data_IF_640331808459
#
_entry.id   IF_640331808459
#
_cell.length_a   1.000
_cell.length_b   1.000
_cell.length_c   1.000
_cell.angle_alpha   90.00
_cell.angle_beta   90.00
_cell.angle_gamma   90.00
#
_symmetry.space_group_name_H-M   'P 1'
#
loop_
_entity.id
_entity.type
_entity.pdbx_description
1 polymer ?
#
# COMPACT_ATOMS: atom_id res chain seq x y z
N UNK A 1 -0.54 -12.75 20.13
CA UNK A 1 -0.52 -11.29 18.91
C UNK A 1 0.20 -11.80 18.00
N UNK A 2 0.09 -10.84 16.78
CA UNK A 2 0.60 -11.34 15.72
C UNK A 2 0.97 -10.09 15.02
N UNK A 3 2.37 -10.21 14.50
CA UNK A 3 3.02 -9.42 14.40
C UNK A 3 3.12 -9.40 12.43
N UNK A 4 2.85 -8.20 12.36
CA UNK A 4 3.21 -8.11 10.58
C UNK A 4 4.25 -7.47 10.00
N UNK A 5 4.86 -7.37 9.35
CA UNK A 5 6.25 -6.63 8.64
C UNK A 5 6.11 -6.51 7.17
N UNK A 6 6.43 -5.14 6.92
CA UNK A 6 6.53 -4.75 5.51
C UNK A 6 8.38 -4.22 5.64
N UNK A 7 8.81 -5.19 4.91
CA UNK A 7 9.34 -5.10 4.39
C UNK A 7 10.14 -4.31 3.03
N UNK A 8 10.47 -3.28 2.65
CA UNK A 8 10.83 -2.16 1.74
C UNK A 8 12.03 -2.54 1.69
N UNK A 9 12.60 -1.68 0.42
CA UNK A 9 13.66 -1.33 0.33
C UNK A 9 14.89 -0.45 1.33
N UNK A 10 14.32 0.90 2.27
CA UNK A 10 15.14 1.29 2.93
C UNK A 10 14.92 1.30 4.49
N UNK A 11 13.98 0.32 5.05
CA UNK A 11 13.50 0.05 6.17
C UNK A 11 12.33 -1.31 6.38
N UNK A 12 12.21 -1.69 7.62
CA UNK A 12 11.18 -2.92 8.23
C UNK A 12 10.58 -1.85 8.26
N UNK A 13 8.71 -2.03 8.21
CA UNK A 13 7.78 -1.32 8.84
C UNK A 13 7.45 -2.71 9.39
N UNK A 14 6.63 -1.98 10.71
CA UNK A 14 6.33 -3.45 11.58
C UNK A 14 4.53 -3.12 12.37
N UNK A 15 4.01 -3.70 12.66
CA UNK A 15 2.56 -3.62 13.60
C UNK A 15 2.25 -4.79 14.42
N UNK A 16 2.03 -4.62 15.20
CA UNK A 16 1.45 -5.79 16.65
C UNK A 16 0.06 -5.18 16.84
N UNK A 17 -0.80 -6.55 16.67
CA UNK A 17 -2.37 -7.09 16.21
C UNK A 17 -2.50 -7.75 17.75
N UNK A 18 -3.51 -7.04 18.74
CA UNK A 18 -4.07 -8.23 19.51
C UNK A 18 -5.07 -9.10 18.95
N UNK A 19 -5.93 -9.85 19.65
CA UNK A 19 -6.69 -10.56 18.91
C UNK A 19 -7.92 -10.80 18.42
N UNK A 20 -8.54 -9.19 18.91
CA UNK A 20 -9.46 -8.53 18.81
C UNK A 20 -9.41 -7.55 17.39
N UNK A 21 -8.16 -7.65 16.88
CA UNK A 21 -7.45 -7.18 15.89
C UNK A 21 -6.79 -5.83 15.70
N UNK A 22 -7.37 -5.18 16.87
CA UNK A 22 -6.54 -3.96 17.20
C UNK A 22 -5.09 -3.80 16.85
N UNK A 23 -4.70 -2.39 16.44
CA UNK A 23 -3.49 -2.46 16.09
C UNK A 23 -3.22 -1.89 17.34
N UNK A 24 -1.99 -2.39 18.13
CA UNK A 24 -1.43 -1.80 19.28
C UNK A 24 -0.10 -1.25 19.12
N UNK A 25 0.82 -1.48 18.51
CA UNK A 25 1.95 -0.53 18.60
C UNK A 25 2.53 -1.28 16.82
N UNK A 26 3.35 0.02 16.59
CA UNK A 26 3.99 -0.01 15.40
C UNK A 26 5.21 0.57 15.44
N UNK A 27 6.57 0.10 14.93
CA UNK A 27 7.41 0.16 14.82
C UNK A 27 7.98 0.10 12.92
N UNK A 28 9.66 0.45 13.18
CA UNK A 28 10.37 1.03 11.66
C UNK A 28 11.83 0.56 12.27
N UNK A 29 12.41 -0.46 10.98
CA UNK A 29 13.42 -1.23 11.31
C UNK A 29 14.33 -0.61 10.21
N UNK A 30 15.67 -1.05 11.01
CA UNK A 30 17.24 -1.17 9.25
C UNK A 30 17.00 -1.98 8.96
N UNK A 31 17.05 -2.50 7.46
CA UNK A 31 16.72 -3.67 6.39
C UNK A 31 17.42 -4.70 7.00
N UNK A 32 18.27 -4.43 8.17
CA UNK A 32 19.40 -5.65 8.40
C UNK A 32 19.05 -6.26 10.03
N UNK A 33 18.20 -5.26 10.26
CA UNK A 33 18.02 -5.43 11.98
C UNK A 33 16.79 -6.79 12.53
N UNK A 34 17.63 -8.03 11.75
CA UNK A 34 16.61 -8.82 11.59
C UNK A 34 16.59 -9.43 13.70
N UNK A 35 17.94 -9.52 14.07
CA UNK A 35 18.27 -9.86 15.53
C UNK A 35 17.12 -8.78 16.50
N UNK A 36 17.14 -7.60 16.58
CA UNK A 36 16.28 -6.70 17.25
C UNK A 36 14.70 -7.27 16.82
N UNK A 37 14.60 -7.51 15.80
CA UNK A 37 12.69 -8.19 15.09
C UNK A 37 12.85 -9.09 15.98
N UNK A 38 13.88 -10.04 15.99
CA UNK A 38 12.89 -11.25 16.66
C UNK A 38 13.52 -11.13 18.15
N UNK A 39 14.26 -10.39 19.34
CA UNK A 39 14.01 -10.04 20.46
C UNK A 39 12.62 -9.63 20.65
N UNK A 40 12.40 -8.50 19.72
CA UNK A 40 11.17 -7.65 20.13
C UNK A 40 10.10 -8.92 19.46
N UNK A 41 10.02 -9.70 18.82
CA UNK A 41 8.59 -10.68 18.65
C UNK A 41 8.74 -11.25 19.75
N UNK A 42 9.74 -12.11 20.38
CA UNK A 42 9.87 -12.61 21.71
C UNK A 42 9.33 -11.84 23.21
N UNK A 43 9.80 -10.35 22.87
CA UNK A 43 9.56 -9.70 24.51
C UNK A 43 7.79 -9.36 24.27
N UNK A 44 7.13 -9.19 22.83
CA UNK A 44 5.75 -8.89 22.92
C UNK A 44 4.83 -10.26 22.73
N UNK A 45 5.52 -11.35 23.24
CA UNK A 45 4.57 -13.07 22.91
C UNK A 45 4.24 -12.82 21.92
N UNK A 46 4.46 -12.65 20.62
CA UNK A 46 3.98 -13.18 19.05
C UNK A 46 4.12 -14.10 18.86
N UNK A 47 3.10 -15.02 18.78
CA UNK A 47 2.81 -16.43 18.26
C UNK A 47 3.08 -16.32 16.55
N UNK A 48 2.65 -15.28 15.57
CA UNK A 48 2.72 -15.49 14.28
C UNK A 48 3.23 -14.33 13.78
N UNK A 49 4.27 -14.31 12.49
CA UNK A 49 4.60 -13.37 11.83
C UNK A 49 4.25 -13.32 9.97
N UNK A 50 3.41 -12.33 10.22
CA UNK A 50 3.57 -12.20 8.57
C UNK A 50 3.84 -11.03 7.96
N UNK A 51 4.56 -11.53 6.61
CA UNK A 51 5.45 -10.60 6.06
C UNK A 51 4.97 -10.46 4.57
N UNK A 52 4.76 -9.28 3.90
CA UNK A 52 5.21 -8.49 2.62
C UNK A 52 6.91 -8.40 2.23
N UNK A 53 7.29 -8.47 1.12
CA UNK A 53 8.86 -8.17 0.73
C UNK A 53 8.45 -7.54 -0.81
N UNK A 54 9.00 -6.45 -0.42
CA UNK A 54 9.51 -5.86 -2.46
C UNK A 54 11.10 -6.11 -2.51
N UNK A 55 11.47 -6.44 -1.55
CA UNK A 55 13.15 -6.00 -1.63
C UNK A 55 13.81 -7.93 -0.87
N UNK A 56 14.69 -7.91 -0.41
CA UNK A 56 15.31 -9.13 -0.15
C UNK A 56 14.13 -9.51 0.52
N UNK A 57 14.45 -11.23 0.74
CA UNK A 57 13.48 -12.09 1.36
C UNK A 57 14.23 -12.27 2.86
N UNK A 58 13.92 -12.52 3.56
CA UNK A 58 14.27 -12.65 4.91
C UNK A 58 15.41 -13.69 5.25
N UNK A 59 16.49 -13.90 6.11
CA UNK A 59 17.55 -14.38 5.91
C UNK A 59 16.84 -15.98 6.59
N UNK A 60 17.37 -17.11 5.99
CA UNK A 60 16.96 -18.10 6.51
C UNK A 60 17.26 -18.97 7.97
N UNK A 61 18.23 -18.46 8.22
CA UNK A 61 18.71 -18.33 9.47
C UNK A 61 17.90 -17.46 10.46
N UNK A 62 17.55 -16.67 10.46
CA UNK A 62 15.78 -15.73 11.32
C UNK A 62 14.98 -16.16 10.91
N UNK A 63 14.79 -16.92 10.41
CA UNK A 63 13.29 -18.05 10.04
C UNK A 63 13.24 -19.26 10.81
N UNK A 64 14.19 -19.65 11.10
CA UNK A 64 14.73 -20.97 11.46
C UNK A 64 14.71 -20.73 12.89
N UNK A 65 15.45 -19.52 13.36
CA UNK A 65 15.35 -19.03 15.28
C UNK A 65 14.08 -18.45 15.36
N UNK A 66 13.16 -18.11 14.65
CA UNK A 66 12.00 -17.43 15.28
C UNK A 66 10.90 -19.12 15.39
N UNK A 67 11.20 -19.77 14.25
CA UNK A 67 10.38 -21.43 14.65
C UNK A 67 10.76 -22.24 15.25
N UNK A 68 12.03 -22.14 16.08
CA UNK A 68 12.32 -22.83 17.52
C UNK A 68 11.88 -22.10 18.67
N UNK A 69 11.78 -20.87 18.64
CA UNK A 69 11.15 -20.26 19.85
C UNK A 69 9.52 -20.22 19.64
N UNK A 70 8.85 -21.06 18.47
CA UNK A 70 7.17 -21.55 18.53
C UNK A 70 6.27 -20.42 18.01
N UNK A 71 7.50 -19.44 17.21
CA UNK A 71 6.72 -18.54 16.58
C UNK A 71 6.31 -19.00 14.49
N UNK A 72 5.18 -19.09 14.48
CA UNK A 72 4.93 -19.17 13.17
C UNK A 72 5.32 -18.24 12.54
N UNK A 73 5.76 -18.11 11.16
CA UNK A 73 6.44 -17.17 10.15
C UNK A 73 5.41 -17.96 8.63
N UNK A 74 4.57 -16.63 8.10
CA UNK A 74 4.53 -16.63 6.92
C UNK A 74 4.63 -15.63 5.96
N UNK A 75 5.00 -15.85 4.74
CA UNK A 75 5.92 -14.96 3.33
C UNK A 75 4.13 -14.26 2.94
N UNK A 76 3.49 -13.29 2.59
CA UNK A 76 3.24 -13.36 1.66
C UNK A 76 2.91 -13.37 0.21
N UNK A 77 2.42 -14.33 -0.46
CA UNK A 77 2.65 -14.56 -1.68
C UNK A 77 1.41 -14.55 -2.57
N UNK A 78 1.38 -15.26 -3.72
CA UNK A 78 0.40 -14.73 -4.68
C UNK A 78 -0.26 -16.06 -4.75
N UNK A 79 0.37 -17.53 -3.95
CA UNK A 79 -0.23 -18.64 -3.19
C UNK A 79 -1.27 -18.36 -2.02
N UNK A 80 -1.28 -17.32 -1.22
CA UNK A 80 -1.81 -16.91 -0.20
C UNK A 80 -3.08 -16.69 -0.34
N UNK A 81 -4.04 -17.18 0.76
CA UNK A 81 -5.33 -17.43 1.23
C UNK A 81 -6.05 -15.23 0.62
N UNK A 82 -6.26 -15.35 -0.10
CA UNK A 82 -6.49 -13.75 -0.26
C UNK A 82 -8.45 -13.62 0.00
N UNK A 83 -8.99 -12.13 0.53
CA UNK A 83 -10.25 -12.30 0.92
C UNK A 83 -10.77 -11.42 -0.30
N UNK A 84 -10.11 -11.63 -1.39
CA UNK A 84 -10.93 -10.99 -2.81
C UNK A 84 -10.40 -11.46 -4.08
N UNK A 85 -11.16 -11.03 -4.76
CA UNK A 85 -10.99 -12.43 -6.64
C UNK A 85 -10.45 -10.92 -7.39
N UNK A 86 -9.81 -11.52 -8.40
CA UNK A 86 -8.77 -10.65 -9.22
C UNK A 86 -9.71 -10.80 -10.52
N UNK A 87 -9.46 -9.41 -11.46
CA UNK A 87 -9.29 -9.95 -12.97
C UNK A 87 -7.89 -9.52 -13.15
N UNK A 88 -7.27 -9.02 -12.80
CA UNK A 88 -5.37 -9.07 -12.68
C UNK A 88 -5.39 -10.19 -13.85
N UNK A 89 -4.74 -9.98 -14.39
CA UNK A 89 -3.85 -11.32 -15.47
C UNK A 89 -2.86 -12.17 -14.86
N UNK A 90 -2.09 -11.32 -14.31
CA UNK A 90 -0.74 -12.12 -14.06
C UNK A 90 -0.48 -11.65 -12.50
N UNK A 91 -1.39 -12.46 -11.80
CA UNK A 91 -1.31 -12.26 -10.38
C UNK A 91 -0.35 -12.66 -9.73
N UNK A 92 0.57 -13.55 -10.18
CA UNK A 92 2.20 -13.78 -10.03
C UNK A 92 3.22 -12.43 -10.50
N UNK A 93 2.82 -11.65 -10.81
CA UNK A 93 3.40 -10.39 -10.76
C UNK A 93 2.94 -9.14 -10.14
N UNK A 94 1.57 -9.39 -9.63
CA UNK A 94 1.60 -8.08 -8.32
C UNK A 94 2.10 -7.86 -7.39
N UNK A 95 2.82 -6.93 -6.88
CA UNK A 95 3.26 -6.44 -5.85
C UNK A 95 2.85 -6.91 -4.36
N UNK A 96 3.46 -7.88 -3.90
CA UNK A 96 2.58 -7.98 -2.82
C UNK A 96 2.11 -6.95 -1.60
N UNK A 97 2.85 -5.70 -1.41
CA UNK A 97 2.38 -4.83 -0.87
C UNK A 97 0.99 -4.18 -1.71
N UNK A 98 0.62 -3.96 -2.69
CA UNK A 98 -0.32 -4.00 -3.38
C UNK A 98 -1.70 -5.19 -3.02
N UNK A 99 -1.10 -6.52 -2.96
CA UNK A 99 -2.20 -7.06 -2.51
C UNK A 99 -2.45 -7.10 -0.97
N UNK A 100 -1.78 -6.85 -0.25
CA UNK A 100 -1.97 -6.10 1.41
C UNK A 100 -2.86 -4.97 1.45
N UNK A 101 -2.47 -3.75 0.78
CA UNK A 101 -3.10 -3.05 0.08
C UNK A 101 -4.87 -2.90 0.23
N UNK A 102 -4.61 -4.01 -1.03
CA UNK A 102 -6.44 -4.66 -1.08
C UNK A 102 -7.12 -5.30 -0.02
N UNK A 103 -5.84 -6.09 1.05
CA UNK A 103 -6.96 -6.81 1.92
C UNK A 103 -6.99 -5.32 2.78
N UNK A 104 -6.43 -4.73 3.56
CA UNK A 104 -6.74 -3.54 4.51
C UNK A 104 -8.00 -3.01 4.05
N UNK A 105 -8.05 -2.63 2.70
CA UNK A 105 -9.09 -1.93 2.56
C UNK A 105 -10.45 -2.81 2.75
N UNK A 106 -10.05 -3.93 2.42
CA UNK A 106 -11.84 -4.99 3.33
C UNK A 106 -11.90 -4.63 4.53
N UNK A 107 -10.55 -4.68 5.43
CA UNK A 107 -10.94 -5.37 6.59
C UNK A 107 -11.15 -3.80 7.39
N UNK A 108 -10.60 -2.64 6.68
CA UNK A 108 -11.04 -1.10 7.67
C UNK A 108 -12.40 -0.32 6.52
N UNK A 109 -12.87 -0.88 5.45
CA UNK A 109 -14.06 -0.43 5.34
C UNK A 109 -14.49 -1.69 4.08
N UNK A 110 -15.10 -2.34 5.08
CA UNK A 110 -16.04 -3.24 4.27
C UNK A 110 -17.68 -3.31 4.23
N UNK A 111 -17.49 -3.46 2.32
CA UNK A 111 -18.65 -3.03 1.41
C UNK A 111 -18.60 -2.02 0.58
N UNK A 112 -17.23 -1.19 0.66
CA UNK A 112 -16.78 0.40 -0.12
C UNK A 112 -16.03 -0.12 -1.28
N UNK A 113 -16.62 0.64 -1.78
CA UNK A 113 -15.79 0.66 -3.47
C UNK A 113 -14.63 1.47 -3.19
N UNK A 114 -13.37 1.13 -3.36
CA UNK A 114 -11.94 1.93 -3.20
C UNK A 114 -11.34 2.10 -4.30
N UNK A 115 -10.83 3.20 -4.65
CA UNK A 115 -9.82 3.75 -5.29
C UNK A 115 -8.65 4.03 -4.21
N UNK A 116 -7.59 3.04 -4.51
CA UNK A 116 -6.52 3.12 -3.51
C UNK A 116 -5.42 3.58 -3.81
N UNK A 117 -4.42 5.01 -3.87
CA UNK A 117 -3.55 5.53 -3.77
C UNK A 117 -2.23 5.31 -3.01
N UNK A 118 -1.54 4.12 -3.05
CA UNK A 118 0.11 3.82 -2.39
C UNK A 118 1.06 5.15 -2.77
N UNK A 119 1.31 5.77 -1.87
CA UNK A 119 2.34 7.09 -2.58
C UNK A 119 3.73 6.69 -1.56
N UNK A 120 4.22 5.46 -2.01
CA UNK A 120 5.48 4.84 -1.59
C UNK A 120 6.57 5.10 -2.73
N UNK A 121 7.69 4.50 -2.77
CA UNK A 121 8.52 4.47 -4.00
C UNK A 121 7.93 4.87 -5.09
N UNK A 122 6.88 3.55 -5.50
CA UNK A 122 6.24 4.54 -6.58
C UNK A 122 4.72 4.85 -6.48
N UNK A 123 3.95 5.51 -6.93
CA UNK A 123 2.49 5.86 -7.31
C UNK A 123 1.64 4.16 -7.71
N UNK A 124 1.01 3.69 -6.74
CA UNK A 124 0.28 2.82 -7.30
C UNK A 124 -1.16 3.17 -7.19
N UNK A 125 -2.59 3.02 -7.73
CA UNK A 125 -3.75 2.99 -7.98
C UNK A 125 -4.32 1.82 -8.32
N UNK A 126 -4.66 1.31 -7.35
CA UNK A 126 -5.79 -0.25 -7.57
C UNK A 126 -7.21 0.24 -7.26
N UNK A 127 -7.96 -0.69 -7.97
CA UNK A 127 -9.39 -0.71 -7.69
C UNK A 127 -10.12 -1.34 -7.30
N UNK A 128 -10.59 -1.85 -6.05
CA UNK A 128 -11.37 -2.61 -5.62
C UNK A 128 -12.49 -2.21 -5.31
N UNK A 129 -13.63 -3.08 -6.03
CA UNK A 129 -15.36 -2.71 -5.86
C UNK A 129 -15.41 -4.36 -5.01
N UNK A 130 -16.42 -3.67 -3.83
CA UNK A 130 -17.52 -4.49 -3.07
C UNK A 130 -18.37 -4.71 -3.27
N UNK A 131 -19.10 -3.85 -3.52
CA UNK A 131 -20.47 -3.45 -4.06
C UNK A 131 -21.26 -3.96 -5.15
N UNK A 132 -22.32 -4.55 -5.25
CA UNK A 132 -23.50 -5.18 -6.16
C UNK A 132 -24.06 -4.00 -6.62
N UNK A 133 -23.79 -3.00 -6.71
CA UNK A 133 -24.13 -1.63 -7.47
C UNK A 133 -22.88 -1.66 -8.24
N UNK A 134 -21.65 -1.28 -8.04
CA UNK A 134 -20.86 -1.45 -8.91
C UNK A 134 -20.24 -2.45 -9.66
N UNK A 135 -20.15 -3.59 -9.12
CA UNK A 135 -20.74 -4.90 -10.08
C UNK A 135 -21.76 -4.89 -11.50
N UNK A 136 -22.76 -4.48 -11.27
CA UNK A 136 -23.66 -4.31 -12.33
C UNK A 136 -23.02 -2.95 -13.28
N UNK A 137 -22.45 -2.00 -12.65
CA UNK A 137 -21.72 -1.12 -13.75
C UNK A 137 -21.00 -1.61 -14.77
N UNK A 138 -19.94 -3.18 -14.45
CA UNK A 138 -18.99 -3.48 -15.30
C UNK A 138 -20.09 -3.82 -16.32
N UNK A 139 -21.28 -4.29 -16.58
CA UNK A 139 -22.34 -4.83 -17.74
C UNK A 139 -21.36 -6.07 -17.72
N UNK A 140 -20.99 -7.24 -17.03
CA UNK A 140 -20.79 -8.25 -17.29
C UNK A 140 -21.98 -9.22 -16.39
N UNK A 141 -23.12 -9.96 -16.59
CA UNK A 141 -23.67 -11.11 -15.48
C UNK A 141 -22.38 -11.48 -15.05
N UNK A 142 -21.43 -11.10 -13.89
CA UNK A 142 -20.27 -11.86 -13.34
C UNK A 142 -20.74 -12.76 -12.28
N UNK A 143 -20.67 -13.95 -12.57
CA UNK A 143 -20.56 -14.93 -11.43
C UNK A 143 -19.65 -14.86 -10.34
N UNK A 144 -18.94 -14.07 -10.22
CA UNK A 144 -17.60 -13.58 -9.81
C UNK A 144 -18.31 -12.86 -8.31
N UNK A 145 -17.53 -14.00 -7.00
CA UNK A 145 -17.89 -13.74 -5.80
C UNK A 145 -17.32 -12.39 -5.50
N UNK A 146 -16.88 -11.55 -4.88
CA UNK A 146 -17.21 -10.26 -4.03
C UNK A 146 -16.29 -10.48 -2.68
N UNK A 147 -15.03 -9.58 -2.43
CA UNK A 147 -14.60 -8.56 -3.09
C UNK A 147 -13.85 -9.01 -4.26
N UNK A 148 -13.95 -7.55 -5.06
CA UNK A 148 -12.94 -7.66 -6.58
C UNK A 148 -12.18 -6.81 -6.75
N UNK A 149 -10.80 -7.29 -7.16
CA UNK A 149 -9.97 -6.45 -7.77
C UNK A 149 -10.06 -5.88 -9.13
N UNK A 150 -9.91 -5.30 -9.53
CA UNK A 150 -10.40 -5.17 -11.23
C UNK A 150 -8.85 -4.22 -12.16
N UNK A 151 -8.03 -4.32 -11.29
CA UNK A 151 -6.64 -3.19 -12.29
C UNK A 151 -6.15 -2.58 -11.08
N UNK A 152 -5.54 -1.89 -11.57
CA UNK A 152 -4.57 -1.03 -10.96
C UNK A 152 -3.54 -0.17 -12.06
N UNK A 153 -2.62 1.08 -11.90
CA UNK A 153 -2.00 2.04 -12.53
C UNK A 153 -0.82 1.42 -11.69
N UNK A 154 0.52 1.98 -11.55
CA UNK A 154 1.52 2.06 -10.98
C UNK A 154 2.44 3.35 -12.17
N UNK A 155 2.71 4.59 -11.50
CA UNK A 155 4.09 5.07 -11.66
C UNK A 155 4.46 5.75 -10.49
N UNK A 156 5.88 6.61 -11.38
CA UNK A 156 6.80 6.98 -10.05
C UNK A 156 6.34 7.60 -9.25
N UNK A 157 6.50 7.32 -7.79
CA UNK A 157 6.49 8.03 -6.66
C UNK A 157 7.15 9.26 -6.80
N UNK A 158 7.00 10.32 -5.56
CA UNK A 158 7.16 11.67 -6.04
C UNK A 158 8.71 11.70 -6.32
N UNK A 159 9.35 11.29 -4.94
CA UNK A 159 11.05 11.10 -5.44
C UNK A 159 11.55 11.01 -6.40
N UNK A 160 11.09 9.95 -7.07
CA UNK A 160 11.31 9.02 -8.61
C UNK A 160 10.98 10.34 -9.49
N UNK A 161 10.41 11.25 -9.57
CA UNK A 161 9.88 11.63 -10.42
C UNK A 161 10.34 13.24 -10.36
N UNK A 162 10.71 13.45 -9.14
CA UNK A 162 12.28 14.76 -8.90
C UNK A 162 13.72 14.30 -9.30
N UNK A 163 13.75 13.26 -9.43
CA UNK A 163 14.92 12.60 -9.47
C UNK A 163 15.17 12.03 -11.03
N UNK A 164 14.05 11.91 -11.77
CA UNK A 164 14.00 11.15 -12.94
C UNK A 164 14.84 12.91 -13.83
N UNK A 165 13.99 13.81 -13.36
CA UNK A 165 13.81 14.90 -13.97
C UNK A 165 15.11 15.05 -13.86
N UNK A 166 15.94 15.48 -12.88
CA UNK A 166 17.55 16.06 -12.71
C UNK A 166 18.55 15.23 -12.97
N UNK A 167 17.81 13.48 -13.03
CA UNK A 167 19.01 12.38 -13.94
C UNK A 167 19.00 12.89 -15.12
N UNK A 168 18.13 12.75 -16.00
CA UNK A 168 17.72 12.64 -17.42
C UNK A 168 17.76 14.22 -17.91
N UNK A 169 18.15 15.26 -17.54
CA UNK A 169 19.07 16.15 -18.08
C UNK A 169 19.92 16.99 -17.29
N UNK A 170 21.03 17.82 -18.06
CA UNK A 170 22.27 18.67 -17.76
C UNK A 170 21.95 18.98 -17.02
N UNK A 171 20.91 20.49 -16.72
CA UNK A 171 20.76 21.52 -15.91
C UNK A 171 19.65 21.39 -14.96
N UNK A 172 18.97 20.58 -14.66
CA UNK A 172 17.79 21.10 -13.33
C UNK A 172 18.05 20.46 -12.24
N UNK A 173 18.26 21.01 -11.33
CA UNK A 173 18.44 21.00 -10.05
C UNK A 173 17.51 19.78 -9.63
N UNK A 174 18.26 18.63 -8.37
CA UNK A 174 17.41 18.26 -7.34
C UNK A 174 16.87 18.80 -6.86
N UNK A 175 15.45 19.04 -6.53
CA UNK A 175 14.66 19.84 -5.83
C UNK A 175 14.24 18.99 -4.06
N UNK A 176 13.80 19.56 -3.29
CA UNK A 176 13.67 18.91 -2.34
C UNK A 176 11.67 19.24 -2.29
N UNK A 177 10.96 17.46 -1.73
CA UNK A 177 9.61 18.07 -1.92
C UNK A 177 9.38 19.17 -0.93
N UNK A 178 8.13 20.07 -1.06
CA UNK A 178 7.83 21.39 -0.59
C UNK A 178 6.27 21.24 -1.05
N UNK A 179 5.64 21.98 0.14
CA UNK A 179 4.10 21.86 -0.02
C UNK A 179 4.08 23.23 -1.07
N UNK A 180 2.89 22.66 -2.02
CA UNK A 180 2.57 23.87 -3.47
C UNK A 180 2.02 25.29 -2.58
N UNK A 181 2.41 26.17 -3.02
CA UNK A 181 1.19 27.48 -2.10
C UNK A 181 0.57 28.11 -3.65
N UNK A 182 0.73 27.97 -4.70
CA UNK A 182 0.40 27.97 -6.00
C UNK A 182 0.10 27.48 -6.94
N UNK A 183 -0.55 26.94 -8.00
CA UNK A 183 -1.13 26.72 -9.18
C UNK A 183 0.74 25.90 -10.34
N UNK A 184 1.37 27.30 -10.30
CA UNK A 184 2.77 27.21 -11.47
C UNK A 184 3.16 27.95 -10.64
N UNK A 185 4.82 27.24 -10.93
CA UNK A 185 5.77 27.74 -10.68
C UNK A 185 6.19 28.49 -11.58
N UNK A 186 6.53 29.89 -10.61
CA UNK A 186 7.49 31.14 -11.47
C UNK A 186 9.18 30.72 -11.33
N UNK A 187 9.35 30.02 -11.17
CA UNK A 187 10.99 29.49 -11.44
C UNK A 187 11.29 28.66 -11.61
N UNK A 188 12.85 27.72 -11.69
CA UNK A 188 12.70 26.54 -12.09
C UNK A 188 12.35 25.48 -11.18
N UNK A 189 12.65 26.00 -9.65
CA UNK A 189 12.79 24.70 -9.11
C UNK A 189 11.42 24.79 -8.49
N UNK A 190 9.81 25.99 -8.52
CA UNK A 190 8.96 25.49 -7.74
C UNK A 190 8.03 24.70 -9.28
N UNK A 191 8.63 24.63 -10.34
CA UNK A 191 8.36 24.44 -11.83
C UNK A 191 8.65 23.03 -11.89
N UNK A 192 9.93 22.77 -11.43
CA UNK A 192 9.71 21.16 -11.16
C UNK A 192 9.30 20.61 -9.93
N UNK A 193 8.96 21.55 -8.54
CA UNK A 193 7.64 20.57 -7.59
C UNK A 193 6.53 20.70 -8.19
N UNK A 194 6.06 21.75 -8.61
CA UNK A 194 4.87 21.75 -9.28
C UNK A 194 4.45 20.33 -10.38
N UNK A 195 5.22 20.21 -11.41
CA UNK A 195 5.85 19.01 -12.41
C UNK A 195 5.90 17.36 -11.37
N UNK A 196 6.13 17.27 -10.22
CA UNK A 196 6.37 16.30 -9.55
C UNK A 196 4.98 16.24 -8.50
N UNK A 197 5.04 17.12 -7.69
CA UNK A 197 3.79 16.86 -6.61
C UNK A 197 2.61 17.17 -7.25
N UNK A 198 2.34 17.99 -7.96
CA UNK A 198 1.84 18.83 -8.56
C UNK A 198 0.83 17.61 -9.81
N UNK A 199 2.11 16.75 -10.84
CA UNK A 199 1.13 16.19 -11.68
C UNK A 199 0.92 14.72 -10.94
N UNK A 200 1.42 14.23 -9.69
CA UNK A 200 0.98 13.50 -8.98
C UNK A 200 -0.39 13.99 -8.13
N UNK A 201 -0.46 14.79 -7.83
CA UNK A 201 -1.90 15.12 -7.69
C UNK A 201 -3.04 14.92 -9.36
N UNK A 202 -2.63 15.49 -9.74
CA UNK A 202 -3.61 15.74 -11.23
C UNK A 202 -3.66 14.13 -11.35
N UNK A 203 -2.88 13.41 -11.78
CA UNK A 203 -3.04 11.87 -11.91
C UNK A 203 -4.27 11.16 -10.85
N UNK A 204 -3.98 11.13 -9.46
CA UNK A 204 -4.72 10.76 -8.85
C UNK A 204 -6.13 11.35 -8.73
N UNK A 205 -6.53 12.43 -8.53
CA UNK A 205 -7.44 13.26 -9.15
C UNK A 205 -8.11 12.58 -10.30
N UNK A 206 -7.61 12.93 -11.64
CA UNK A 206 -7.84 12.54 -13.11
C UNK A 206 -8.63 11.24 -13.05
N UNK A 207 -8.17 10.48 -12.33
CA UNK A 207 -8.07 8.63 -12.63
C UNK A 207 -9.40 8.84 -11.81
N UNK A 208 -9.30 9.18 -10.61
CA UNK A 208 -10.18 9.23 -9.51
C UNK A 208 -11.77 9.89 -10.28
N UNK A 209 -11.94 10.75 -10.97
CA UNK A 209 -12.90 11.87 -11.37
C UNK A 209 -14.00 10.76 -12.67
N UNK A 210 -12.56 10.13 -13.49
CA UNK A 210 -12.99 9.39 -14.50
C UNK A 210 -13.75 8.14 -13.84
N UNK A 211 -13.30 7.37 -12.76
CA UNK A 211 -13.71 6.29 -12.29
C UNK A 211 -15.79 5.85 -11.28
N UNK A 212 -15.38 7.68 -10.70
CA UNK A 212 -16.37 8.44 -10.53
C UNK A 212 -17.76 7.97 -11.03
N UNK A 213 -17.02 8.59 -12.73
CA UNK A 213 -18.28 8.68 -13.60
C UNK A 213 -18.84 6.87 -14.17
N UNK A 214 -18.13 6.29 -13.75
CA UNK A 214 -18.78 4.83 -13.48
C UNK A 214 -18.55 4.13 -12.45
N UNK A 215 -18.54 4.69 -11.15
CA UNK A 215 -18.41 3.80 -10.11
C UNK A 215 -18.84 5.06 -9.23
N UNK A 216 -20.75 5.77 -9.28
CA UNK A 216 -20.46 6.69 -8.45
C UNK A 216 -20.09 6.99 -6.85
N UNK A 217 -20.28 5.74 -6.09
CA UNK A 217 -19.89 5.79 -4.98
C UNK A 217 -18.55 5.00 -4.10
N UNK A 218 -17.51 5.37 -5.39
CA UNK A 218 -16.33 4.63 -5.10
C UNK A 218 -15.30 6.19 -3.97
N UNK A 219 -14.91 5.63 -3.39
CA UNK A 219 -13.32 6.44 -2.28
C UNK A 219 -12.44 6.49 -2.38
N UNK A 220 -11.73 7.30 -2.19
CA UNK A 220 -10.33 7.40 -2.60
C UNK A 220 -9.69 7.34 -1.12
N UNK A 221 -9.27 5.95 -1.12
CA UNK A 221 -8.50 5.57 0.00
C UNK A 221 -6.74 5.81 -0.14
N UNK A 222 -6.33 6.81 0.62
CA UNK A 222 -4.63 7.08 0.56
C UNK A 222 -3.88 6.57 1.29
N UNK A 223 -2.75 6.25 1.11
CA UNK A 223 -1.36 5.31 1.80
C UNK A 223 -0.54 5.94 1.55
N UNK A 224 0.83 5.23 2.19
CA UNK A 224 1.54 5.48 1.59
C UNK A 224 2.62 7.10 2.65
N UNK A 225 3.95 7.08 2.34
CA UNK A 225 5.04 7.73 3.11
C UNK A 225 4.89 9.38 2.79
N UNK A 226 4.34 9.49 1.48
CA UNK A 226 4.29 10.76 0.77
C UNK A 226 2.33 11.15 0.96
N UNK A 227 1.91 10.48 1.29
CA UNK A 227 0.34 10.30 1.34
C UNK A 227 -0.19 11.96 2.01
N UNK A 228 0.45 12.06 3.23
CA UNK A 228 0.27 13.25 4.04
C UNK A 228 0.17 14.88 2.94
N UNK A 229 1.27 14.68 2.50
CA UNK A 229 1.55 16.40 1.97
C UNK A 229 0.97 16.20 0.79
N UNK A 230 0.43 15.04 -0.03
CA UNK A 230 -0.24 14.98 -1.32
C UNK A 230 -2.03 15.40 -0.76
N UNK A 231 -2.18 14.51 0.38
CA UNK A 231 -3.79 14.78 0.84
C UNK A 231 -3.86 16.43 1.22
N UNK A 232 -2.91 17.31 2.07
CA UNK A 232 -3.24 18.57 1.57
C UNK A 232 -3.39 19.50 0.28
N UNK A 233 -3.03 18.80 -0.78
CA UNK A 233 -3.37 20.00 -1.57
C UNK A 233 -4.57 18.72 -2.67
N UNK A 234 -5.57 17.62 -2.10
CA UNK A 234 -6.20 16.76 -2.81
C UNK A 234 -7.81 17.59 -3.09
N UNK A 235 -8.25 18.11 -3.74
CA UNK A 235 -9.76 18.95 -3.56
C UNK A 235 -10.56 17.77 -3.77
N UNK A 236 -10.31 16.44 -3.83
CA UNK A 236 -11.46 15.16 -3.71
C UNK A 236 -11.43 14.94 -2.11
N UNK A 237 -12.66 14.38 -1.39
CA UNK A 237 -12.27 13.96 -0.47
C UNK A 237 -11.52 12.49 -0.41
N UNK A 238 -10.74 12.06 0.86
CA UNK A 238 -9.87 11.22 0.98
C UNK A 238 -10.01 10.47 2.36
N UNK A 239 -9.70 9.44 2.61
CA UNK A 239 -9.55 8.58 3.77
C UNK A 239 -8.10 7.97 3.71
N UNK A 240 -7.18 8.57 4.66
CA UNK A 240 -6.05 8.54 4.89
C UNK A 240 -5.84 7.62 5.98
N UNK A 241 -5.13 6.01 5.46
CA UNK A 241 -4.84 4.99 6.17
C UNK A 241 -3.46 5.22 6.25
N UNK A 242 -2.66 5.29 7.46
CA UNK A 242 -0.78 5.22 6.94
C UNK A 242 -0.32 3.88 7.33
N UNK A 243 -1.68 2.63 7.62
CA UNK A 243 -0.58 1.61 7.73
C UNK A 243 -2.36 0.00 7.36
N UNK A 244 -2.28 0.71 6.11
CA UNK A 244 -3.39 -0.30 5.35
C UNK A 244 -2.49 -1.15 5.19
N UNK A 245 -1.23 -1.68 4.83
CA UNK A 245 -0.48 -2.48 4.60
C UNK A 245 -0.80 -3.59 5.54
N UNK A 246 -0.36 -2.93 6.76
CA UNK A 246 -0.36 -4.03 8.23
C UNK A 246 -1.94 -4.32 8.38
N UNK A 247 -2.79 -3.68 8.00
CA UNK A 247 -4.12 -4.42 8.25
C UNK A 247 -4.66 -5.30 7.30
N UNK A 248 -4.07 -4.84 5.65
CA UNK A 248 -4.03 -6.30 4.67
C UNK A 248 -3.47 -7.41 5.31
N UNK A 249 -1.99 -7.38 5.92
CA UNK A 249 -1.44 -8.31 6.23
C UNK A 249 -1.79 -9.13 7.49
N UNK A 250 -2.70 -8.46 8.14
CA UNK A 250 -3.57 -8.95 9.41
C UNK A 250 -4.71 -9.73 9.24
N UNK A 251 -5.51 -9.29 8.61
CA UNK A 251 -6.88 -9.53 7.42
C UNK A 251 -6.16 -10.99 6.58
N UNK A 252 -5.17 -11.14 5.76
CA UNK A 252 -4.81 -12.54 5.18
C UNK A 252 -4.00 -13.43 6.84
N UNK A 253 -3.52 -13.02 7.69
CA UNK A 253 -2.95 -13.77 8.54
C UNK A 253 -4.25 -14.55 9.25
N UNK A 254 -5.60 -14.11 9.14
CA UNK A 254 -6.36 -14.74 9.91
C UNK A 254 -6.78 -15.63 9.12
N UNK A 255 -6.92 -15.76 7.78
CA UNK A 255 -6.80 -16.67 6.22
C UNK A 255 -6.34 -18.44 6.59
N UNK A 256 -5.40 -18.16 7.54
CA UNK A 256 -4.62 -19.14 7.49
C UNK A 256 -4.68 -19.89 8.95
N UNK A 257 -5.96 -19.43 9.72
CA UNK A 257 -6.24 -20.14 11.06
C UNK A 257 -7.71 -20.46 10.86
N UNK A 258 -8.49 -20.33 9.54
CA UNK A 258 -9.62 -20.69 9.59
C UNK A 258 -9.31 -22.16 8.54
#
# INVERSE_FOLDING_TARGET
>A
MILTLDIGNSRIKSAVFGQSGDLNLTDAWSVDDWSGIATYATNQNIRFIIFSTVANEPPKAWLTELQKSGIRCEALTHESPLPFHSQYRTMNTLGRDRIAALAGAIELLPGVDCLIADMGTCLTLDVLLQTETARASLGRSSTGKFPLFIGGNISPGLRMRLGAMHEGTQRLPLVSIQPLDQMLGLDTESALQHGGLGGMIYEIEGLFSRLCAKFPDLRLLITGGDAKIVQEHLKSTSLFQPHLVHYGLYQISTLYAA
#
